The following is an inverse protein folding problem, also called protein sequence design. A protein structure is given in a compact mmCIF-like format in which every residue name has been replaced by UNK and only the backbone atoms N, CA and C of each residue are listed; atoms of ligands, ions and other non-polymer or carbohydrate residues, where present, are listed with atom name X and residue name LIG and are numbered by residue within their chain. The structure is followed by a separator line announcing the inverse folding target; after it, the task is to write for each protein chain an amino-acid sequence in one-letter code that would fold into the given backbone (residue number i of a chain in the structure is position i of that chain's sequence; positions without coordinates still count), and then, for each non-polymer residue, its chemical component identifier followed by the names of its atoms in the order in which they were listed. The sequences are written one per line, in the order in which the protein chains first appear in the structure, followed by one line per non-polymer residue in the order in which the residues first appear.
data_IF_781668432340
#
_entry.id   IF_781668432340
#
_cell.length_a   1.000
_cell.length_b   1.000
_cell.length_c   1.000
_cell.angle_alpha   90.00
_cell.angle_beta   90.00
_cell.angle_gamma   90.00
#
_symmetry.space_group_name_H-M   'P 1'
#
loop_
_entity.id
_entity.type
_entity.pdbx_description
1 polymer ?
#
# COMPACT_ATOMS: atom_id res chain seq x y z
N UNK A 1 -1.16 8.27 18.03
CA UNK A 1 -0.26 7.11 17.74
C UNK A 1 0.93 7.55 17.73
N UNK A 2 1.11 6.36 17.82
CA UNK A 2 3.10 6.24 17.77
C UNK A 2 3.20 5.59 16.81
N UNK A 3 2.61 4.80 15.89
CA UNK A 3 3.47 4.14 14.40
C UNK A 3 1.89 4.56 13.73
N UNK A 4 2.22 5.13 12.58
CA UNK A 4 1.18 5.31 11.59
C UNK A 4 1.64 4.61 9.86
N UNK A 5 1.11 3.58 9.44
CA UNK A 5 1.07 2.91 8.18
C UNK A 5 0.16 3.77 7.55
N UNK A 6 1.29 4.36 6.22
CA UNK A 6 0.49 5.12 5.57
C UNK A 6 0.05 4.58 3.68
N UNK A 7 -0.48 4.42 3.15
CA UNK A 7 -1.15 3.70 1.79
C UNK A 7 -1.52 4.85 1.24
N UNK A 8 -0.97 5.26 -0.12
CA UNK A 8 -0.85 6.28 -0.84
C UNK A 8 -0.60 5.85 -2.30
N UNK A 9 -0.52 6.58 -3.01
CA UNK A 9 -1.18 5.59 -4.69
C UNK A 9 -2.09 6.66 -5.47
N UNK A 10 -2.39 6.68 -6.60
CA UNK A 10 -3.56 6.86 -7.50
C UNK A 10 -4.38 6.21 -7.31
N UNK A 11 -4.49 4.79 -7.62
CA UNK A 11 -5.75 3.73 -7.43
C UNK A 11 -5.22 2.83 -6.51
N UNK A 12 -6.11 2.21 -5.46
CA UNK A 12 -6.61 1.05 -4.87
C UNK A 12 -6.02 1.11 -3.09
N UNK A 13 -5.45 2.65 -3.08
CA UNK A 13 -5.59 3.23 -1.65
C UNK A 13 -6.09 2.70 -0.36
N UNK A 14 -7.89 3.15 -0.82
CA UNK A 14 -9.07 2.46 0.11
C UNK A 14 -9.12 1.07 0.14
N UNK A 15 -8.70 0.41 -1.00
CA UNK A 15 -9.00 -1.44 -0.73
C UNK A 15 -7.60 -1.76 0.15
N UNK A 16 -6.49 -1.50 -0.41
CA UNK A 16 -4.86 -1.67 0.20
C UNK A 16 -5.40 -1.34 1.59
N UNK A 17 -5.07 -0.39 2.06
CA UNK A 17 -5.89 0.40 3.71
C UNK A 17 -6.72 -0.91 4.17
N UNK A 18 -7.76 -1.10 3.73
CA UNK A 18 -8.65 -1.93 4.49
C UNK A 18 -7.97 -3.55 4.68
N UNK A 19 -7.43 -3.68 3.78
CA UNK A 19 -6.67 -4.78 3.58
C UNK A 19 -5.61 -5.54 4.45
N UNK A 20 -4.47 -4.14 4.70
CA UNK A 20 -3.47 -4.08 5.79
C UNK A 20 -4.43 -3.99 7.13
N UNK A 21 -5.20 -2.96 7.43
CA UNK A 21 -6.18 -3.38 8.90
C UNK A 21 -6.84 -4.96 8.78
N UNK A 22 -7.26 -5.10 8.31
CA UNK A 22 -7.69 -6.33 8.54
C UNK A 22 -6.81 -7.55 8.39
N UNK A 23 -5.36 -7.79 7.96
CA UNK A 23 -4.72 -8.61 8.34
C UNK A 23 -4.01 -8.08 10.11
N UNK A 24 -3.94 -6.67 10.12
CA UNK A 24 -2.96 -6.35 11.26
C UNK A 24 -4.72 -6.56 12.45
N UNK A 25 -5.54 -6.63 12.35
CA UNK A 25 -7.00 -7.59 12.86
C UNK A 25 -6.67 -8.67 13.53
N UNK A 26 -6.55 -9.78 12.19
CA UNK A 26 -6.21 -10.83 12.26
C UNK A 26 -4.72 -11.50 12.92
N UNK A 27 -3.78 -10.74 12.93
CA UNK A 27 -2.42 -10.72 13.68
C UNK A 27 -2.34 -10.23 15.07
N UNK A 28 -3.96 -9.87 15.40
CA UNK A 28 -3.85 -9.26 17.12
C UNK A 28 -3.99 -7.85 17.33
N UNK A 29 -3.16 -7.01 16.10
CA UNK A 29 -3.39 -5.51 16.57
C UNK A 29 -4.68 -4.91 15.95
N UNK A 30 -5.00 -4.39 17.01
CA UNK A 30 -6.24 -3.42 17.16
C UNK A 30 -5.60 -2.10 16.34
N UNK A 31 -5.71 -1.83 14.69
CA UNK A 31 -5.28 -0.46 14.77
C UNK A 31 -6.52 0.69 14.33
N UNK A 32 -6.34 1.52 14.74
CA UNK A 32 -7.08 3.08 14.24
C UNK A 32 -7.03 3.00 12.74
N UNK A 33 -8.13 3.11 12.32
CA UNK A 33 -7.94 3.41 10.61
C UNK A 33 -8.50 4.31 10.26
N UNK A 34 -8.16 4.83 9.39
CA UNK A 34 -8.99 6.39 8.35
C UNK A 34 -8.36 6.27 6.92
N UNK A 35 -9.77 5.75 6.72
CA UNK A 35 -10.15 5.92 4.94
C UNK A 35 -11.02 7.24 4.04
N UNK A 36 -10.23 7.75 3.16
CA UNK A 36 -11.23 8.72 2.31
C UNK A 36 -12.28 7.97 1.96
N UNK A 37 -12.90 7.26 1.85
CA UNK A 37 -14.29 6.08 1.58
C UNK A 37 -14.51 5.71 2.72
N UNK A 38 -16.11 5.46 2.75
CA UNK A 38 -16.58 4.19 3.88
C UNK A 38 -16.30 3.11 3.62
N UNK A 39 -15.54 2.67 4.45
CA UNK A 39 -15.74 1.41 5.04
C UNK A 39 -16.75 0.59 5.48
N UNK A 40 -17.14 -0.39 4.48
CA UNK A 40 -18.57 -1.22 4.29
C UNK A 40 -18.39 -2.04 5.59
N UNK A 41 -17.27 -2.65 5.90
CA UNK A 41 -17.21 -3.29 7.20
C UNK A 41 -17.72 -2.29 8.81
N UNK A 42 -17.00 -1.35 8.38
CA UNK A 42 -17.62 -0.37 9.70
C UNK A 42 -18.38 0.80 9.53
N UNK A 43 -18.88 1.06 8.28
CA UNK A 43 -20.30 1.75 8.39
C UNK A 43 -19.83 2.92 8.23
N UNK A 44 -18.18 3.62 8.51
CA UNK A 44 -17.66 5.03 8.62
C UNK A 44 -16.09 4.88 7.89
N UNK A 45 -16.04 6.27 7.48
CA UNK A 45 -14.71 6.29 6.95
C UNK A 45 -13.44 5.88 7.85
N UNK A 46 -13.92 5.76 9.55
CA UNK A 46 -12.68 6.09 10.33
C UNK A 46 -13.30 4.67 11.71
N UNK A 47 -12.75 4.36 12.05
CA UNK A 47 -12.25 3.31 13.51
C UNK A 47 -11.48 3.29 14.26
N UNK A 48 -11.43 3.74 15.42
CA UNK A 48 -10.68 3.43 16.79
C UNK A 48 -10.71 2.44 17.28
N UNK A 49 -9.64 1.76 17.16
CA UNK A 49 -8.39 1.22 17.64
C UNK A 49 -8.34 1.16 18.73
N UNK A 50 -7.69 0.11 19.73
CA UNK A 50 -7.44 -0.01 20.67
C UNK A 50 -5.71 0.26 20.82
N UNK A 51 -4.53 -0.45 20.00
CA UNK A 51 -3.31 -0.57 19.84
C UNK A 51 -2.92 1.36 19.60
N UNK A 52 -1.69 0.81 19.62
CA UNK A 52 -1.07 2.48 19.21
C UNK A 52 -0.62 2.75 17.69
N UNK A 53 -1.28 2.30 16.86
CA UNK A 53 -1.07 1.57 15.13
C UNK A 53 -1.90 2.88 14.66
N UNK A 54 -1.97 3.16 13.61
CA UNK A 54 -2.68 3.49 12.78
C UNK A 54 -2.29 3.67 11.42
N UNK A 55 -3.30 3.02 10.50
CA UNK A 55 -3.45 2.68 9.16
C UNK A 55 -4.42 4.05 8.75
N UNK A 56 -3.35 5.09 7.79
CA UNK A 56 -4.66 6.37 7.03
C UNK A 56 -3.95 5.56 5.63
N UNK A 57 -4.99 6.35 4.92
CA UNK A 57 -5.23 6.37 3.67
C UNK A 57 -4.70 7.82 3.27
N UNK A 58 -3.56 7.76 2.64
CA UNK A 58 -2.83 9.43 2.70
C UNK A 58 -3.41 9.76 0.83
N UNK A 59 -3.70 10.54 0.94
CA UNK A 59 -4.46 11.31 -0.43
C UNK A 59 -3.66 12.59 -1.16
N UNK A 60 -3.25 12.11 -2.01
CA UNK A 60 -1.95 12.99 -2.96
C UNK A 60 -2.77 14.10 -3.95
N UNK A 61 -4.65 13.76 -3.57
CA UNK A 61 -5.06 14.67 -4.81
C UNK A 61 -4.90 16.55 -4.26
N UNK A 62 -4.87 16.42 -3.04
CA UNK A 62 -4.56 18.29 -2.54
C UNK A 62 -3.27 18.33 -2.13
N UNK A 63 -2.46 17.30 -2.26
CA UNK A 63 -0.91 17.35 -1.48
C UNK A 63 -0.74 17.30 0.26
N UNK A 64 -1.98 16.87 0.64
CA UNK A 64 -1.83 16.87 2.21
C UNK A 64 -1.04 15.85 2.43
N UNK A 65 -1.36 15.03 1.98
CA UNK A 65 -0.45 13.02 2.37
C UNK A 65 1.13 13.57 2.91
N UNK A 66 1.22 15.04 1.93
CA UNK A 66 2.83 15.73 2.42
C UNK A 66 3.28 16.12 3.91
N UNK A 67 1.87 16.33 4.36
CA UNK A 67 2.14 16.36 5.74
C UNK A 67 1.98 15.34 7.14
N UNK A 68 1.77 14.29 5.83
CA UNK A 68 2.04 12.94 7.18
C UNK A 68 3.47 12.38 7.31
N UNK A 69 3.67 12.28 8.71
CA UNK A 69 5.12 11.28 9.13
C UNK A 69 4.80 9.51 9.25
N UNK A 70 4.72 9.04 8.49
CA UNK A 70 4.27 7.46 8.53
C UNK A 70 6.04 6.94 9.25
N UNK A 71 5.93 5.68 9.65
CA UNK A 71 6.91 4.52 9.78
C UNK A 71 6.66 3.27 8.88
N UNK A 72 5.80 3.11 8.31
CA UNK A 72 5.44 2.75 7.00
C UNK A 72 4.66 3.79 5.71
N UNK A 73 5.29 3.57 4.41
CA UNK A 73 4.82 3.98 3.57
C UNK A 73 4.79 3.14 2.50
N UNK A 74 3.06 2.62 2.26
CA UNK A 74 2.89 2.02 0.64
C UNK A 74 2.32 2.58 -0.33
N UNK A 75 2.90 2.79 -1.48
CA UNK A 75 2.83 3.27 -2.15
C UNK A 75 2.33 1.92 -3.48
N UNK A 76 0.54 2.49 -3.88
CA UNK A 76 0.29 1.50 -4.82
C UNK A 76 0.76 1.81 -6.54
N UNK A 77 0.97 2.89 -6.84
CA UNK A 77 0.69 3.04 -8.30
C UNK A 77 0.86 4.67 -8.37
N UNK A 78 1.28 5.33 -9.42
CA UNK A 78 1.24 6.60 -9.91
C UNK A 78 0.83 7.02 -10.67
N UNK A 79 -0.61 7.82 -11.41
CA UNK A 79 -1.09 8.17 -12.54
C UNK A 79 -0.92 9.37 -12.86
N UNK A 80 -0.78 9.97 -14.09
CA UNK A 80 -1.41 11.46 -13.99
C UNK A 80 -3.06 12.10 -14.22
N UNK A 81 -3.31 11.55 -12.56
CA UNK A 81 -4.64 12.08 -11.89
C UNK A 81 -4.06 13.11 -11.35
N UNK A 82 -5.18 14.28 -10.88
CA UNK A 82 -5.07 15.13 -9.93
C UNK A 82 -4.10 15.97 -10.09
N UNK A 83 -3.32 16.41 -11.24
CA UNK A 83 -2.19 16.73 -11.53
C UNK A 83 -2.29 18.84 -11.44
N UNK A 84 -3.53 19.09 -10.67
CA UNK A 84 -4.15 20.52 -10.59
C UNK A 84 -3.07 20.87 -9.30
N UNK A 85 -3.06 19.99 -8.39
CA UNK A 85 -2.21 20.33 -7.16
C UNK A 85 -1.17 20.10 -7.70
N UNK A 86 -0.24 20.24 -8.44
CA UNK A 86 1.29 19.67 -8.90
C UNK A 86 1.44 20.46 -10.25
N UNK A 87 1.12 21.69 -10.30
CA UNK A 87 0.89 22.76 -11.34
C UNK A 87 0.82 22.04 -12.88
N UNK A 88 -0.12 21.08 -12.98
CA UNK A 88 0.12 20.43 -14.13
C UNK A 88 0.51 19.92 -14.53
N UNK A 89 2.21 18.99 -13.72
CA UNK A 89 3.03 18.69 -13.84
C UNK A 89 3.12 17.23 -13.03
N UNK A 90 3.51 16.14 -14.04
CA UNK A 90 3.69 15.08 -13.91
C UNK A 90 4.86 14.57 -12.44
N UNK A 91 5.72 15.55 -13.37
CA UNK A 91 7.38 15.69 -12.67
C UNK A 91 7.16 16.00 -11.32
N UNK A 92 6.31 16.75 -11.20
CA UNK A 92 6.07 17.34 -10.03
C UNK A 92 5.25 16.74 -8.66
N UNK A 93 4.08 15.91 -9.11
CA UNK A 93 3.35 14.30 -8.46
C UNK A 93 4.72 13.67 -8.31
N UNK A 94 5.24 13.37 -9.19
CA UNK A 94 6.60 12.23 -8.83
C UNK A 94 7.48 12.28 -7.70
N UNK A 95 8.07 13.70 -7.82
CA UNK A 95 8.63 14.54 -7.09
C UNK A 95 8.06 14.43 -5.12
N UNK A 96 6.63 15.22 -5.58
CA UNK A 96 6.11 14.82 -4.51
C UNK A 96 5.65 13.61 -3.40
N UNK A 97 5.63 12.21 -4.26
CA UNK A 97 5.84 11.29 -3.79
C UNK A 97 7.54 10.54 -3.12
N UNK A 98 8.09 10.86 -3.94
CA UNK A 98 9.86 11.12 -3.32
C UNK A 98 9.92 11.66 -1.68
N UNK A 99 9.03 13.02 -2.06
CA UNK A 99 9.45 13.60 -0.97
C UNK A 99 8.48 13.02 0.58
N UNK A 100 7.28 12.53 -0.06
CA UNK A 100 6.69 11.78 1.01
C UNK A 100 7.61 10.29 2.04
N UNK A 101 8.17 9.70 0.56
CA UNK A 101 8.82 8.61 0.97
C UNK A 101 10.13 9.13 2.39
N UNK A 102 10.97 10.61 2.01
CA UNK A 102 11.75 10.96 2.55
C UNK A 102 11.41 11.48 3.89
N UNK A 103 9.96 11.33 4.06
CA UNK A 103 9.27 11.86 5.53
C UNK A 103 9.48 10.66 6.43
N UNK A 104 9.50 9.30 5.49
CA UNK A 104 10.03 8.25 6.65
C UNK A 104 11.30 8.46 7.64
N UNK A 105 10.91 7.83 8.83
CA UNK A 105 12.18 7.80 9.72
C UNK A 105 13.33 6.94 9.54
N UNK A 106 14.65 7.36 10.05
CA UNK A 106 15.81 6.36 9.71
C UNK A 106 15.28 4.80 9.79
N UNK A 107 14.74 4.16 10.97
CA UNK A 107 14.10 2.55 11.09
C UNK A 107 12.45 2.53 10.32
N UNK A 108 11.90 3.22 9.64
CA UNK A 108 11.07 2.96 8.68
C UNK A 108 11.56 2.48 7.32
N UNK A 109 10.07 1.96 6.51
CA UNK A 109 9.72 1.51 5.49
C UNK A 109 9.12 1.63 4.25
N UNK A 110 9.66 1.74 2.89
CA UNK A 110 8.76 2.09 2.21
C UNK A 110 8.44 0.64 1.52
N UNK A 111 7.37 0.24 1.16
CA UNK A 111 6.71 -0.79 0.64
C UNK A 111 6.39 -0.24 -0.91
N UNK A 112 6.82 -1.07 -2.51
CA UNK A 112 6.12 -0.04 -2.94
C UNK A 112 6.31 -1.49 -4.42
N UNK A 113 4.87 -1.06 -5.05
CA UNK A 113 4.78 -2.03 -5.85
C UNK A 113 5.79 -1.72 -7.65
N UNK A 114 6.53 -2.79 -7.68
CA UNK A 114 7.10 -2.38 -8.89
C UNK A 114 6.58 -2.63 -10.30
N UNK A 115 5.74 -3.24 -9.99
CA UNK A 115 4.28 -3.42 -11.82
C UNK A 115 3.96 -2.20 -11.70
N UNK A 116 4.37 -0.97 -11.41
CA UNK A 116 4.14 0.30 -11.83
C UNK A 116 5.88 0.44 -12.45
N UNK A 117 5.30 1.17 -13.37
CA UNK A 117 6.70 2.01 -13.86
C UNK A 117 7.63 3.13 -13.46
N UNK A 118 6.49 3.86 -12.97
CA UNK A 118 7.07 4.99 -12.11
C UNK A 118 7.10 5.11 -10.87
N UNK A 119 6.67 3.77 -10.28
CA UNK A 119 7.01 3.59 -9.07
C UNK A 119 8.39 2.59 -8.85
N UNK A 120 8.70 1.49 -9.79
CA UNK A 120 9.80 1.37 -10.00
C UNK A 120 10.97 1.83 -10.16
N UNK A 121 10.88 3.28 -10.92
CA UNK A 121 11.96 4.00 -11.36
C UNK A 121 12.78 5.02 -10.11
N UNK A 122 11.69 5.01 -8.87
CA UNK A 122 11.54 5.85 -7.80
C UNK A 122 12.61 4.95 -7.25
N UNK A 123 12.40 3.45 -6.95
CA UNK A 123 13.23 3.04 -5.76
C UNK A 123 14.85 2.99 -5.41
N UNK A 124 15.19 3.50 -6.50
CA UNK A 124 16.45 3.78 -6.44
C UNK A 124 16.78 4.96 -5.90
N UNK A 125 15.80 5.77 -5.35
CA UNK A 125 16.20 7.06 -5.11
C UNK A 125 15.35 7.13 -3.53
N UNK A 126 15.28 6.04 -3.16
CA UNK A 126 14.98 6.00 -2.07
C UNK A 126 15.54 5.29 -1.32
N UNK A 127 15.65 6.24 0.11
CA UNK A 127 17.44 6.02 1.30
C UNK A 127 16.70 5.45 2.49
N UNK A 128 15.43 4.66 2.16
CA UNK A 128 14.97 4.09 3.51
C UNK A 128 15.08 2.62 3.27
N UNK A 129 14.85 1.65 4.16
CA UNK A 129 14.55 0.04 4.04
C UNK A 129 13.49 0.47 2.86
N UNK A 130 13.50 -0.55 1.47
CA UNK A 130 12.66 -1.14 0.62
C UNK A 130 12.33 -2.39 0.47
N UNK A 131 10.73 -2.93 0.51
CA UNK A 131 10.24 -3.89 0.05
C UNK A 131 9.69 -3.17 -1.14
N UNK A 132 10.18 -4.76 -1.99
CA UNK A 132 9.03 -4.47 -3.50
C UNK A 132 8.24 -5.36 -2.94
N UNK A 133 7.04 -5.51 -4.09
CA UNK A 133 5.76 -6.12 -4.22
C UNK A 133 5.88 -6.08 -5.66
N UNK A 134 4.75 -7.30 -5.92
CA UNK A 134 3.93 -7.39 -7.62
C UNK A 134 3.94 -8.62 -7.95
N UNK A 135 3.42 -8.89 -9.15
CA UNK A 135 3.59 -9.84 -10.14
C UNK A 135 4.77 -9.68 -10.57
N UNK A 136 5.94 -8.84 -11.20
CA UNK A 136 7.10 -9.01 -11.19
C UNK A 136 7.80 -10.18 -10.48
N UNK A 137 8.87 -10.84 -11.62
CA UNK A 137 10.01 -12.42 -10.64
C UNK A 137 10.66 -11.40 -10.01
N UNK A 138 11.32 -10.25 -9.99
CA UNK A 138 12.36 -9.10 -9.34
C UNK A 138 11.52 -8.46 -8.08
N UNK A 139 10.18 -8.82 -7.83
CA UNK A 139 9.77 -8.28 -6.88
C UNK A 139 10.27 -9.26 -5.39
N UNK A 140 10.03 -8.69 -4.28
CA UNK A 140 10.65 -9.50 -2.83
C UNK A 140 9.19 -9.71 -2.92
N UNK A 141 8.30 -9.29 -2.25
CA UNK A 141 6.81 -10.20 -2.09
C UNK A 141 5.88 -10.00 -3.73
N UNK A 142 5.66 -11.40 -4.09
CA UNK A 142 5.00 -12.02 -5.54
C UNK A 142 4.15 -12.87 -5.39
N UNK A 143 3.04 -12.60 -6.39
CA UNK A 143 2.24 -13.63 -6.80
C UNK A 143 2.64 -14.55 -8.24
N UNK A 144 2.58 -15.87 -8.01
CA UNK A 144 2.31 -16.42 -9.25
C UNK A 144 1.15 -17.24 -9.21
N UNK A 145 0.97 -18.17 -10.32
CA UNK A 145 -0.49 -18.92 -10.37
C UNK A 145 -1.17 -18.00 -10.51
N UNK A 146 -1.85 -16.81 -10.75
CA UNK A 146 -2.83 -15.92 -10.50
C UNK A 146 -3.80 -16.87 -11.53
N UNK A 147 -5.20 -16.63 -11.30
CA UNK A 147 -6.12 -16.88 -11.67
C UNK A 147 -7.94 -16.75 -10.89
N UNK A 148 -8.50 -16.28 -11.90
CA UNK A 148 -9.74 -16.08 -11.40
C UNK A 148 -10.90 -16.86 -11.85
N UNK A 149 -11.46 -17.44 -10.53
CA UNK A 149 -12.60 -18.45 -10.64
C UNK A 149 -13.92 -17.35 -10.14
N UNK A 150 -15.36 -16.86 -10.74
CA UNK A 150 -16.24 -15.76 -10.37
C UNK A 150 -15.28 -14.86 -10.23
N UNK A 151 -15.93 -14.50 -8.83
CA UNK A 151 -15.68 -13.13 -8.14
C UNK A 151 -14.44 -13.40 -7.49
N UNK A 152 -13.88 -14.35 -7.28
CA UNK A 152 -12.42 -15.63 -6.21
C UNK A 152 -11.16 -14.67 -7.09
N UNK A 153 -10.21 -14.32 -6.67
CA UNK A 153 -8.48 -14.70 -7.37
C UNK A 153 -8.04 -15.59 -6.61
N UNK A 154 -7.26 -16.43 -6.84
CA UNK A 154 -6.35 -17.29 -6.55
C UNK A 154 -5.24 -16.97 -6.65
N UNK A 155 -4.20 -17.46 -6.01
CA UNK A 155 -2.62 -16.87 -6.61
C UNK A 155 -1.82 -17.61 -5.16
N UNK A 156 -0.62 -17.62 -5.43
CA UNK A 156 0.61 -18.41 -4.89
C UNK A 156 1.44 -16.98 -4.62
N UNK A 157 1.40 -16.61 -3.37
CA UNK A 157 2.52 -15.59 -2.40
C UNK A 157 3.52 -16.15 -1.87
N UNK A 158 4.65 -15.38 -2.96
CA UNK A 158 5.93 -15.71 -2.23
C UNK A 158 6.63 -14.95 -1.50
N UNK A 159 7.06 -15.17 -0.33
CA UNK A 159 7.37 -14.44 0.60
C UNK A 159 8.93 -14.04 0.86
N UNK A 160 9.70 -13.55 1.36
CA UNK A 160 11.54 -13.57 1.41
C UNK A 160 11.84 -14.26 2.71
N UNK A 161 11.00 -14.54 3.57
CA UNK A 161 11.70 -15.29 4.82
C UNK A 161 10.84 -17.17 4.48
N UNK A 162 9.83 -17.20 3.33
CA UNK A 162 9.64 -18.23 3.05
C UNK A 162 10.01 -19.53 2.36
N UNK A 163 10.47 -20.72 2.14
CA UNK A 163 10.72 -21.39 1.01
C UNK A 163 9.66 -21.96 0.04
N UNK A 164 8.46 -21.97 1.03
CA UNK A 164 7.32 -22.36 0.22
C UNK A 164 6.63 -21.08 -0.19
N UNK A 165 5.56 -20.81 -1.39
CA UNK A 165 4.20 -20.24 -1.42
C UNK A 165 2.93 -20.44 -0.32
N UNK A 166 2.69 -19.26 -0.28
CA UNK A 166 1.15 -18.88 0.39
C UNK A 166 0.42 -19.11 -0.46
N UNK A 167 -0.72 -20.22 -0.59
CA UNK A 167 -1.61 -20.19 -0.83
C UNK A 167 -2.95 -18.97 -0.62
N UNK A 168 -3.37 -18.65 -1.37
CA UNK A 168 -4.49 -17.39 -0.56
C UNK A 168 -5.65 -17.20 -2.26
N UNK A 169 -6.86 -17.18 -1.18
CA UNK A 169 -7.72 -17.02 -1.76
C UNK A 169 -8.56 -15.26 -1.90
N UNK A 170 -8.70 -14.60 -2.19
CA UNK A 170 -9.01 -13.01 -2.27
C UNK A 170 -10.51 -13.37 -2.88
N UNK A 171 -11.68 -12.38 -2.39
CA UNK A 171 -13.22 -12.56 -2.80
C UNK A 171 -12.84 -10.90 -3.61
N UNK A 172 -11.76 -10.60 -4.02
CA UNK A 172 -11.65 -9.08 -4.64
C UNK A 172 -11.86 -9.81 -6.00
N UNK A 173 -12.08 -9.45 -7.08
CA UNK A 173 -11.65 -10.04 -8.30
C UNK A 173 -10.74 -8.61 -8.92
N UNK A 174 -10.31 -9.15 -10.30
CA UNK A 174 -8.81 -8.32 -10.99
C UNK A 174 -7.82 -8.74 -10.35
N UNK A 175 -6.71 -8.91 -11.33
CA UNK A 175 -5.22 -8.59 -10.94
C UNK A 175 -4.62 -7.63 -9.72
N UNK A 176 -4.75 -6.31 -9.97
CA UNK A 176 -4.94 -5.09 -9.39
C UNK A 176 -5.62 -4.87 -7.76
N UNK A 177 -6.18 -5.89 -7.58
CA UNK A 177 -6.85 -6.70 -5.86
C UNK A 177 -5.43 -7.76 -5.76
N UNK A 178 -5.46 -8.10 -6.72
CA UNK A 178 -3.87 -9.08 -5.94
C UNK A 178 -2.77 -8.01 -5.68
N UNK A 179 -2.57 -7.39 -6.38
CA UNK A 179 -1.05 -6.34 -5.84
C UNK A 179 -1.59 -5.86 -4.68
N UNK A 180 -2.90 -5.14 -4.58
CA UNK A 180 -3.52 -4.33 -3.28
C UNK A 180 -3.11 -5.80 -1.91
N UNK A 181 -3.20 -6.84 -2.51
CA UNK A 181 -3.11 -7.96 -1.12
C UNK A 181 -1.68 -8.23 -1.18
N UNK A 182 -0.85 -8.68 -2.19
CA UNK A 182 0.45 -8.61 -1.80
C UNK A 182 1.17 -7.09 -0.80
N UNK A 183 1.02 -6.00 -1.01
CA UNK A 183 0.98 -4.95 -1.10
C UNK A 183 0.67 -5.02 0.77
N UNK A 184 -0.61 -5.42 0.92
CA UNK A 184 -1.14 -5.16 2.54
C UNK A 184 -0.08 -6.47 3.37
N UNK A 185 0.35 -7.78 2.57
CA UNK A 185 1.13 -8.89 3.35
C UNK A 185 2.29 -8.40 3.54
N UNK A 186 2.82 -7.22 2.83
CA UNK A 186 4.21 -6.78 2.95
C UNK A 186 4.49 -6.22 4.48
N UNK A 187 3.19 -5.97 4.58
CA UNK A 187 3.13 -4.60 6.07
C UNK A 187 2.73 -5.60 7.29
N UNK A 188 1.95 -6.96 7.01
CA UNK A 188 1.52 -7.50 7.73
C UNK A 188 2.22 -8.98 8.58
#
# INVERSE_FOLDING_TARGET
FRYAIAVAGTHGKTTTTTLVAELLVKGGIDPTVVNGGIIHAYGSNARVGQSEWMVVEADESDGSFLLLQPVVALITNIDRDHLEAYDNSFDNLRRAFLEFLHHLPFYGAAVLCIDDEEVADMVPSVTRAVVTYGLSPQADIRASAVRQEGRMMHFEAQLPDRRDTLPVSLSLPGEHNVRNALGAMAIA
#
